data_IF_957619447521
#
_entry.id   IF_957619447521
#
_cell.length_a   1.000
_cell.length_b   1.000
_cell.length_c   1.000
_cell.angle_alpha   90.00
_cell.angle_beta   90.00
_cell.angle_gamma   90.00
#
_symmetry.space_group_name_H-M   'P 1'
#
loop_
_entity.id
_entity.type
_entity.pdbx_description
1 polymer ?
#
# COMPACT_ATOMS: atom_id res chain seq x y z
N UNK A 1 -32.14 79.24 -16.11
CA UNK A 1 -31.74 77.39 -16.17
C UNK A 1 -32.96 76.96 -15.65
N UNK A 2 -33.81 75.66 -16.16
CA UNK A 2 -34.95 75.38 -16.05
C UNK A 2 -34.10 73.67 -15.45
N UNK A 3 -34.90 73.12 -14.70
CA UNK A 3 -34.95 71.85 -14.23
C UNK A 3 -35.06 70.54 -15.10
N UNK A 4 -34.43 69.73 -15.19
CA UNK A 4 -34.50 68.72 -15.93
C UNK A 4 -35.97 67.89 -15.40
N UNK A 5 -36.78 67.02 -15.84
CA UNK A 5 -37.46 65.90 -15.28
C UNK A 5 -37.01 65.19 -14.81
N UNK A 6 -37.44 64.62 -13.87
CA UNK A 6 -37.37 63.08 -13.01
C UNK A 6 -37.88 61.73 -14.44
N UNK A 7 -36.88 60.62 -14.39
CA UNK A 7 -37.30 59.49 -14.95
C UNK A 7 -38.59 58.76 -14.23
N UNK A 8 -39.57 58.20 -14.80
CA UNK A 8 -40.40 57.30 -14.40
C UNK A 8 -40.30 55.94 -13.94
N UNK A 9 -41.20 55.36 -12.88
CA UNK A 9 -40.85 54.25 -12.60
C UNK A 9 -41.50 53.28 -13.06
N UNK A 10 -40.55 52.40 -13.56
CA UNK A 10 -40.82 51.10 -13.79
C UNK A 10 -41.42 50.46 -13.07
N UNK A 11 -42.52 49.50 -13.51
CA UNK A 11 -43.38 48.85 -12.60
C UNK A 11 -42.87 47.44 -12.70
N UNK A 12 -42.73 46.77 -11.36
CA UNK A 12 -42.28 45.79 -10.87
C UNK A 12 -42.90 44.35 -11.78
N UNK A 13 -41.66 43.68 -11.91
CA UNK A 13 -42.33 42.08 -12.36
C UNK A 13 -42.82 41.26 -11.81
N UNK A 14 -44.10 40.89 -12.28
CA UNK A 14 -44.56 39.82 -11.19
C UNK A 14 -44.00 38.40 -11.08
N UNK A 15 -44.35 38.09 -10.19
CA UNK A 15 -43.41 36.24 -9.86
C UNK A 15 -44.14 35.68 -9.65
N UNK A 16 -43.88 34.58 -10.93
CA UNK A 16 -44.53 33.14 -11.35
C UNK A 16 -44.45 32.69 -10.13
N UNK A 17 -45.37 31.86 -9.41
CA UNK A 17 -45.83 30.79 -8.75
C UNK A 17 -45.66 29.84 -9.17
N UNK A 18 -44.34 28.86 -8.64
CA UNK A 18 -43.30 27.79 -8.60
C UNK A 18 -43.50 27.21 -7.77
N UNK A 19 -44.57 26.21 -7.47
CA UNK A 19 -44.34 25.32 -6.37
C UNK A 19 -43.56 24.15 -7.30
N UNK A 20 -42.28 24.21 -6.88
CA UNK A 20 -41.46 23.67 -7.04
C UNK A 20 -41.12 22.69 -5.68
N UNK A 21 -41.71 21.06 -6.02
CA UNK A 21 -41.17 20.19 -4.88
C UNK A 21 -39.77 19.84 -5.17
N UNK A 22 -39.16 20.53 -4.14
CA UNK A 22 -37.71 20.21 -4.24
C UNK A 22 -37.80 19.15 -3.40
N UNK A 23 -38.00 17.68 -3.74
CA UNK A 23 -37.74 16.63 -3.83
C UNK A 23 -36.18 16.60 -3.11
N UNK A 24 -35.70 16.57 -1.97
CA UNK A 24 -34.80 16.60 -0.99
C UNK A 24 -34.22 14.91 -1.48
N UNK A 25 -33.03 14.67 -3.00
CA UNK A 25 -32.95 13.57 -2.96
C UNK A 25 -32.10 12.98 -1.33
N UNK A 26 -32.71 12.61 -0.72
CA UNK A 26 -32.19 11.70 0.73
C UNK A 26 -31.42 10.94 0.19
N UNK A 27 -29.71 11.61 0.13
CA UNK A 27 -28.71 10.35 -0.24
C UNK A 27 -28.63 9.47 0.74
N UNK A 28 -29.56 8.25 0.26
CA UNK A 28 -29.55 7.14 1.38
C UNK A 28 -28.12 6.99 2.13
N UNK A 29 -28.23 7.26 3.11
CA UNK A 29 -26.90 6.52 4.03
C UNK A 29 -26.33 5.33 4.14
N UNK A 30 -24.90 5.00 3.67
CA UNK A 30 -24.63 4.07 3.31
C UNK A 30 -24.56 3.05 4.47
N UNK A 31 -24.88 1.25 3.92
CA UNK A 31 -25.76 0.71 5.33
C UNK A 31 -24.04 0.58 6.42
N UNK A 32 -24.15 0.46 7.42
CA UNK A 32 -23.06 -0.20 8.17
C UNK A 32 -22.18 -0.42 7.92
N UNK A 33 -22.72 -1.86 7.23
CA UNK A 33 -21.75 -3.10 6.93
C UNK A 33 -21.07 -2.41 5.43
N UNK A 34 -21.40 -1.99 4.85
CA UNK A 34 -20.73 -0.94 3.65
C UNK A 34 -19.85 -0.14 3.89
N UNK A 35 -19.96 0.66 4.77
CA UNK A 35 -19.21 1.79 5.71
C UNK A 35 -18.18 1.29 6.22
N UNK A 36 -18.29 -0.22 7.09
CA UNK A 36 -17.34 -1.05 7.32
C UNK A 36 -15.88 -1.55 6.28
N UNK A 37 -16.52 -2.45 5.01
CA UNK A 37 -16.09 -2.78 3.62
C UNK A 37 -15.19 -1.66 3.01
N UNK A 38 -15.81 -0.39 3.14
CA UNK A 38 -14.75 0.47 2.41
C UNK A 38 -14.07 0.89 3.53
N UNK A 39 -13.74 1.00 4.68
CA UNK A 39 -12.68 0.77 5.83
C UNK A 39 -11.84 0.12 6.06
N UNK A 40 -11.96 -1.07 5.82
CA UNK A 40 -11.04 -1.95 5.78
C UNK A 40 -10.33 -2.04 4.51
N UNK A 41 -11.08 -0.94 3.67
CA UNK A 41 -9.65 -1.09 2.45
C UNK A 41 -9.19 -2.15 1.81
N UNK A 42 -10.17 -2.90 0.97
CA UNK A 42 -9.93 -3.83 0.34
C UNK A 42 -8.59 -3.99 -0.63
N UNK A 43 -8.96 -2.69 -1.44
CA UNK A 43 -8.09 -2.16 -2.64
C UNK A 43 -6.48 -2.35 -1.63
N UNK A 44 -6.01 -1.96 -0.59
CA UNK A 44 -5.04 -2.46 -0.08
C UNK A 44 -4.48 -3.74 0.01
N UNK A 45 -5.34 -4.75 0.32
CA UNK A 45 -5.26 -5.75 0.28
C UNK A 45 -3.86 -6.68 -0.80
N UNK A 46 -4.04 -6.02 -1.83
CA UNK A 46 -2.82 -6.24 -3.10
C UNK A 46 -1.86 -6.20 -2.50
N UNK A 47 -1.16 -5.14 -1.54
CA UNK A 47 0.06 -4.87 -0.64
C UNK A 47 0.46 -6.44 -0.30
N UNK A 48 -0.73 -7.14 0.38
CA UNK A 48 -0.28 -8.74 0.89
C UNK A 48 -0.27 -9.74 -0.37
N UNK A 49 -0.37 -9.48 -1.11
CA UNK A 49 0.61 -10.42 -2.39
C UNK A 49 1.69 -10.45 -1.89
N UNK A 50 2.53 -9.84 -1.61
CA UNK A 50 4.02 -10.21 -1.36
C UNK A 50 4.28 -11.15 -0.41
N UNK A 51 3.24 -12.02 0.47
CA UNK A 51 3.03 -12.69 1.32
C UNK A 51 3.60 -14.49 0.37
N UNK A 52 2.99 -13.96 -0.97
CA UNK A 52 3.11 -15.46 -1.83
C UNK A 52 5.24 -15.19 -2.72
N UNK A 53 5.85 -14.19 -2.57
CA UNK A 53 7.54 -14.04 -2.70
C UNK A 53 7.65 -15.17 -2.80
N UNK A 54 8.27 -15.56 -1.15
CA UNK A 54 8.94 -16.77 -0.87
C UNK A 54 8.56 -18.12 -1.11
N UNK A 55 7.16 -18.69 -0.90
CA UNK A 55 6.57 -19.83 -1.75
C UNK A 55 6.70 -20.15 -3.04
N UNK A 56 6.33 -18.54 -4.02
CA UNK A 56 6.82 -18.21 -5.51
C UNK A 56 8.37 -18.65 -5.96
N UNK A 57 9.10 -18.04 -4.69
CA UNK A 57 10.90 -18.14 -5.02
C UNK A 57 10.99 -19.72 -4.77
N UNK A 58 10.48 -20.41 -4.04
CA UNK A 58 11.03 -21.83 -3.70
C UNK A 58 10.31 -23.21 -4.25
N UNK A 59 9.27 -22.57 -5.26
CA UNK A 59 8.26 -23.57 -6.42
C UNK A 59 7.66 -23.90 -5.25
N UNK A 60 7.02 -23.36 -4.52
CA UNK A 60 6.50 -24.80 -3.56
C UNK A 60 4.55 -24.39 -3.28
N UNK A 61 4.65 -23.44 -4.47
CA UNK A 61 2.92 -22.96 -4.47
C UNK A 61 1.89 -23.99 -5.12
N UNK A 62 2.55 -25.14 -5.88
CA UNK A 62 1.67 -26.05 -6.82
C UNK A 62 1.37 -27.14 -5.68
N UNK A 63 2.22 -26.76 -4.84
CA UNK A 63 1.68 -28.01 -3.51
C UNK A 63 0.62 -27.68 -2.46
N UNK A 64 -0.50 -28.18 -2.29
CA UNK A 64 -1.85 -28.00 -1.92
C UNK A 64 -1.63 -27.44 -0.41
N UNK A 65 -1.22 -27.87 0.23
CA UNK A 65 -0.72 -27.31 1.84
C UNK A 65 -0.39 -26.21 1.79
N UNK A 66 1.33 -26.05 0.92
CA UNK A 66 1.78 -25.02 0.93
C UNK A 66 1.00 -23.47 0.59
N UNK A 67 0.28 -24.06 -0.44
CA UNK A 67 -0.55 -22.80 -1.08
C UNK A 67 -1.77 -22.84 0.27
N UNK A 68 -2.57 -23.38 0.73
CA UNK A 68 -3.17 -23.35 2.13
C UNK A 68 -2.78 -22.63 2.93
N UNK A 69 -1.53 -22.93 3.23
CA UNK A 69 -0.92 -22.19 4.67
C UNK A 69 -0.40 -20.54 4.05
N UNK A 70 -0.10 -20.42 2.81
CA UNK A 70 0.14 -19.15 2.04
C UNK A 70 -1.29 -17.95 1.85
N UNK A 71 -2.50 -18.86 1.48
CA UNK A 71 -3.47 -18.04 1.47
C UNK A 71 -4.10 -17.95 3.26
N UNK A 72 -3.84 -18.86 4.32
CA UNK A 72 -4.08 -18.29 5.67
C UNK A 72 -2.87 -17.00 5.69
N UNK A 73 -2.09 -17.01 5.52
CA UNK A 73 -1.05 -16.16 5.80
C UNK A 73 -1.29 -15.17 4.90
N UNK A 74 -2.01 -15.22 3.83
CA UNK A 74 -2.58 -13.73 3.55
C UNK A 74 -3.75 -13.03 3.93
N UNK A 75 -5.00 -13.80 4.52
CA UNK A 75 -6.08 -13.82 5.24
C UNK A 75 -5.65 -12.74 6.62
N UNK A 76 -4.38 -13.35 7.29
CA UNK A 76 -4.13 -13.38 8.28
C UNK A 76 -3.98 -12.18 8.19
N UNK A 77 -3.00 -11.19 7.17
CA UNK A 77 -2.56 -9.85 6.72
C UNK A 77 -3.45 -9.47 6.34
N UNK A 78 -4.50 -9.66 5.75
CA UNK A 78 -5.76 -8.59 5.31
C UNK A 78 -6.54 -7.95 6.47
N UNK A 79 -7.02 -9.14 7.54
CA UNK A 79 -7.07 -8.87 8.94
C UNK A 79 -6.65 -7.75 9.78
N UNK A 80 -5.39 -7.91 9.41
CA UNK A 80 -4.27 -7.60 10.40
C UNK A 80 -4.47 -5.67 10.06
N UNK A 81 -4.09 -5.74 8.61
CA UNK A 81 -4.35 -4.42 7.99
C UNK A 81 -5.43 -3.62 8.03
N UNK A 82 -6.61 -4.40 7.82
CA UNK A 82 -7.83 -4.11 8.22
C UNK A 82 -7.85 -3.25 9.41
N UNK A 83 -7.60 -4.24 10.55
CA UNK A 83 -7.41 -3.89 12.01
C UNK A 83 -6.56 -2.04 12.38
N UNK A 84 -5.41 -2.18 11.82
CA UNK A 84 -4.92 -0.79 11.53
C UNK A 84 -5.90 0.47 10.98
N UNK A 85 -6.46 0.09 9.98
CA UNK A 85 -7.12 0.96 9.27
C UNK A 85 -8.31 1.06 9.88
N UNK A 86 -9.17 0.28 10.61
CA UNK A 86 -10.29 1.12 11.36
C UNK A 86 -9.48 1.34 12.73
N UNK A 87 -8.09 1.31 13.03
CA UNK A 87 -7.97 1.75 14.67
C UNK A 87 -7.67 3.68 14.05
N UNK A 88 -6.58 3.60 12.65
CA UNK A 88 -6.35 4.63 12.34
C UNK A 88 -7.45 5.57 12.43
N UNK A 89 -8.17 5.37 11.54
CA UNK A 89 -9.98 6.21 11.23
C UNK A 89 -10.46 6.50 12.39
N UNK A 90 -10.51 5.67 13.08
CA UNK A 90 -11.14 6.29 14.23
C UNK A 90 -10.57 6.70 15.31
N UNK A 91 -9.02 6.97 15.53
CA UNK A 91 -8.62 7.78 16.15
C UNK A 91 -8.55 9.45 15.71
N UNK A 92 -8.03 9.53 14.33
CA UNK A 92 -8.00 10.73 13.76
C UNK A 92 -9.23 11.48 12.84
N UNK A 93 -10.10 10.96 13.08
CA UNK A 93 -11.66 11.07 12.87
C UNK A 93 -12.00 12.57 12.99
N UNK A 94 -11.82 13.59 13.98
CA UNK A 94 -11.97 14.92 14.31
C UNK A 94 -10.97 15.81 13.21
N UNK A 95 -9.75 15.06 13.11
CA UNK A 95 -9.02 15.82 11.98
C UNK A 95 -9.23 15.52 10.39
N UNK A 96 -9.87 14.05 10.64
CA UNK A 96 -10.42 14.11 8.93
C UNK A 96 -11.59 14.59 8.45
N UNK A 97 -12.21 15.10 9.54
CA UNK A 97 -13.45 15.74 9.49
C UNK A 97 -13.25 17.00 8.79
N UNK A 98 -12.23 17.56 8.88
CA UNK A 98 -11.68 19.24 8.67
C UNK A 98 -11.00 18.80 7.33
N UNK A 99 -10.82 17.76 7.19
CA UNK A 99 -9.39 17.54 5.82
C UNK A 99 -10.46 17.61 4.53
N UNK A 100 -10.14 18.54 3.24
CA UNK A 100 -10.70 18.30 2.12
C UNK A 100 -11.10 16.99 1.60
N UNK A 101 -10.72 15.91 1.66
CA UNK A 101 -10.68 14.92 1.06
C UNK A 101 -10.68 13.62 2.19
N UNK A 102 -10.05 13.54 3.05
CA UNK A 102 -10.51 12.16 4.18
C UNK A 102 -11.75 13.08 4.84
N UNK A 103 -12.14 13.67 5.11
CA UNK A 103 -13.76 13.73 5.18
C UNK A 103 -14.89 12.97 4.70
N UNK A 104 -14.25 12.49 3.80
CA UNK A 104 -14.96 11.33 3.01
C UNK A 104 -15.48 10.05 3.56
N UNK A 105 -14.15 9.67 4.54
CA UNK A 105 -14.30 8.04 4.97
C UNK A 105 -15.37 7.99 6.11
N UNK A 106 -15.52 7.05 5.87
CA UNK A 106 -16.83 6.50 6.64
C UNK A 106 -16.67 6.55 8.10
N UNK A 107 -15.71 6.85 8.73
CA UNK A 107 -16.02 7.53 10.02
C UNK A 107 -16.08 8.52 10.36
N UNK A 108 -15.07 9.62 9.61
CA UNK A 108 -14.78 10.94 9.60
C UNK A 108 -16.78 11.43 8.77
N UNK A 109 -17.10 10.92 8.29
CA UNK A 109 -18.70 11.14 7.57
C UNK A 109 -19.86 10.98 8.53
N UNK A 110 -19.45 10.05 9.64
CA UNK A 110 -20.46 9.59 10.61
C UNK A 110 -21.58 8.51 10.17
N UNK A 111 -20.81 7.46 8.88
CA UNK A 111 -21.48 6.49 8.74
C UNK A 111 -21.14 5.20 8.75
N UNK A 112 -20.30 5.10 10.06
CA UNK A 112 -19.85 4.49 11.39
C UNK A 112 -18.93 5.03 12.92
N UNK A 113 -19.46 4.77 13.85
CA UNK A 113 -19.46 4.92 14.85
C UNK A 113 -17.73 4.93 15.35
N UNK A 114 -16.91 5.73 15.63
CA UNK A 114 -15.71 5.73 16.18
C UNK A 114 -15.73 4.35 17.28
N UNK A 115 -16.33 4.23 18.33
CA UNK A 115 -15.91 3.16 19.30
C UNK A 115 -16.59 1.84 18.11
N UNK A 116 -17.73 1.87 17.82
CA UNK A 116 -18.19 0.40 16.74
C UNK A 116 -16.74 0.23 16.24
N UNK A 117 -16.19 1.16 15.46
CA UNK A 117 -15.09 0.81 14.04
C UNK A 117 -13.40 0.44 15.24
N UNK A 118 -13.30 0.94 16.41
CA UNK A 118 -12.36 0.66 17.60
C UNK A 118 -12.70 -1.32 18.23
N UNK A 119 -13.86 -1.50 18.44
CA UNK A 119 -14.40 -2.99 18.49
C UNK A 119 -14.07 -3.42 17.49
N UNK A 120 -14.99 -2.88 16.01
CA UNK A 120 -14.22 -4.13 14.95
C UNK A 120 -12.89 -4.12 14.85
N UNK A 121 -11.64 -3.13 14.72
CA UNK A 121 -10.01 -3.50 14.81
C UNK A 121 -9.85 -4.32 16.27
N UNK A 122 -10.53 -4.53 17.45
CA UNK A 122 -10.10 -5.38 18.21
C UNK A 122 -10.23 -7.05 17.73
N UNK A 123 -11.75 -7.30 17.29
CA UNK A 123 -12.22 -7.94 17.17
C UNK A 123 -11.35 -8.56 15.00
N UNK A 124 -10.92 -7.91 14.69
CA UNK A 124 -10.03 -8.21 13.32
C UNK A 124 -8.76 -8.28 13.53
N UNK A 125 -7.73 -8.17 14.56
CA UNK A 125 -6.97 -8.32 15.72
C UNK A 125 -6.79 -9.91 16.11
N UNK A 126 -7.61 -10.16 16.95
CA UNK A 126 -8.11 -10.96 17.47
C UNK A 126 -8.23 -12.23 16.51
N UNK A 127 -9.06 -12.00 15.75
CA UNK A 127 -9.13 -13.23 14.40
C UNK A 127 -7.58 -13.03 13.58
N UNK A 128 -7.46 -12.23 13.23
CA UNK A 128 -5.77 -12.30 12.37
C UNK A 128 -4.92 -13.61 13.49
N UNK A 129 -4.85 -13.24 15.00
CA UNK A 129 -3.87 -13.84 15.30
C UNK A 129 -4.40 -15.47 15.13
N UNK A 130 -5.87 -15.51 15.19
CA UNK A 130 -6.19 -17.13 15.89
C UNK A 130 -6.51 -17.48 14.55
N UNK A 131 -6.59 -17.24 13.39
CA UNK A 131 -6.55 -17.93 11.86
C UNK A 131 -5.17 -18.36 11.24
N UNK A 132 -4.35 -17.63 12.24
CA UNK A 132 -2.90 -17.73 11.76
C UNK A 132 -2.17 -18.84 12.79
N UNK A 133 -2.78 -19.23 13.82
CA UNK A 133 -1.87 -19.61 15.48
C UNK A 133 -2.08 -21.22 14.86
N UNK A 134 -2.27 -21.77 13.92
CA UNK A 134 -2.12 -23.66 13.47
C UNK A 134 -1.26 -23.44 12.59
N UNK A 135 -0.38 -22.23 12.54
CA UNK A 135 -0.06 -22.55 11.12
C UNK A 135 1.69 -22.25 11.65
N UNK A 136 2.54 -23.08 11.58
CA UNK A 136 3.73 -23.13 11.74
C UNK A 136 4.35 -23.08 13.21
N UNK A 137 3.45 -24.07 14.11
CA UNK A 137 3.54 -23.89 15.65
C UNK A 137 3.54 -22.77 16.19
N UNK A 138 2.85 -21.62 16.03
CA UNK A 138 2.62 -20.50 15.74
C UNK A 138 3.72 -19.21 15.30
N UNK A 139 4.26 -20.03 14.67
CA UNK A 139 5.65 -18.68 14.34
C UNK A 139 4.90 -18.07 13.28
N UNK A 140 3.85 -18.33 12.78
CA UNK A 140 3.07 -17.44 11.48
C UNK A 140 2.38 -16.33 12.31
N UNK A 141 2.06 -17.09 13.57
CA UNK A 141 1.35 -15.87 14.71
C UNK A 141 2.32 -14.66 14.94
N UNK A 142 3.49 -14.91 15.34
CA UNK A 142 4.03 -14.05 15.58
C UNK A 142 4.66 -13.13 14.82
N UNK A 143 4.78 -13.46 13.82
CA UNK A 143 5.15 -12.56 12.59
C UNK A 143 4.41 -11.51 12.25
N UNK A 144 2.72 -11.49 12.33
CA UNK A 144 1.69 -11.47 12.52
C UNK A 144 1.96 -10.21 13.58
N UNK A 145 2.01 -10.82 14.76
CA UNK A 145 2.01 -9.72 16.63
C UNK A 145 3.24 -9.08 15.67
N UNK A 146 4.05 -8.92 15.52
CA UNK A 146 5.09 -7.90 15.16
C UNK A 146 4.80 -7.20 14.06
N UNK A 147 4.06 -7.74 13.10
CA UNK A 147 3.63 -6.66 12.40
C UNK A 147 2.66 -5.50 12.90
N UNK A 148 1.49 -6.32 13.70
CA UNK A 148 0.26 -5.48 14.39
C UNK A 148 1.15 -4.06 15.02
N UNK A 149 2.53 -4.57 16.08
CA UNK A 149 3.20 -3.66 17.19
C UNK A 149 3.62 -2.80 16.29
N UNK A 150 4.45 -3.56 14.98
CA UNK A 150 5.63 -2.50 14.43
C UNK A 150 3.96 -1.16 13.48
N UNK A 151 3.15 -1.43 13.41
CA UNK A 151 2.44 -0.57 12.92
C UNK A 151 1.08 -0.01 13.81
N UNK A 152 0.88 -0.27 15.03
CA UNK A 152 1.06 0.70 16.25
C UNK A 152 1.88 1.14 16.67
N UNK A 153 2.92 1.20 16.87
CA UNK A 153 3.89 2.13 16.94
C UNK A 153 4.53 2.84 16.16
N UNK A 154 4.49 2.56 15.13
CA UNK A 154 4.26 3.69 13.32
C UNK A 154 3.01 4.88 13.90
N UNK A 155 2.24 4.15 14.13
CA UNK A 155 1.15 5.37 14.27
C UNK A 155 1.07 6.23 14.73
N UNK A 156 1.86 5.54 16.70
CA UNK A 156 1.88 6.28 17.59
C UNK A 156 3.26 7.40 17.42
N UNK A 157 4.10 6.80 17.12
CA UNK A 157 5.10 7.49 16.84
C UNK A 157 6.35 7.41 15.91
N UNK A 158 6.96 6.45 14.95
CA UNK A 158 7.70 5.96 14.44
C UNK A 158 7.42 7.16 12.40
N UNK A 159 6.11 7.25 13.02
CA UNK A 159 5.79 8.69 11.82
C UNK A 159 6.03 9.54 11.56
N UNK A 160 6.95 10.30 12.72
CA UNK A 160 7.51 11.41 12.97
C UNK A 160 8.55 11.86 13.15
N UNK A 161 9.34 10.54 12.81
CA UNK A 161 10.79 10.12 13.09
C UNK A 161 11.35 10.34 10.90
N UNK A 162 12.41 11.09 10.79
CA UNK A 162 12.51 11.50 9.47
C UNK A 162 13.82 9.75 9.27
N UNK A 163 13.39 9.46 8.48
CA UNK A 163 14.46 7.80 7.89
C UNK A 163 13.30 7.06 9.05
N UNK A 164 13.19 6.78 9.91
CA UNK A 164 12.70 5.86 10.67
C UNK A 164 11.24 5.26 9.86
N UNK A 165 10.29 6.45 9.33
CA UNK A 165 9.25 6.50 9.08
C UNK A 165 9.42 5.52 7.48
N UNK A 166 10.30 5.80 7.01
CA UNK A 166 10.41 5.31 5.19
C UNK A 166 11.10 3.46 6.14
N UNK A 167 11.94 3.21 6.77
CA UNK A 167 12.25 2.02 7.16
C UNK A 167 10.65 1.06 7.74
N UNK A 168 10.13 2.26 8.72
CA UNK A 168 9.02 1.02 9.56
C UNK A 168 8.17 1.08 8.41
N UNK A 169 7.49 1.89 7.71
CA UNK A 169 6.56 1.36 6.06
C UNK A 169 7.85 0.34 5.50
N UNK A 170 8.61 -0.08 5.09
CA UNK A 170 9.62 -0.70 4.30
C UNK A 170 9.17 -2.22 4.84
N UNK A 171 9.96 -1.95 6.65
CA UNK A 171 9.74 -2.90 7.51
C UNK A 171 8.37 -3.96 7.17
N UNK A 172 7.54 -3.42 7.21
CA UNK A 172 6.27 -3.58 7.09
C UNK A 172 5.48 -4.93 5.68
N UNK A 173 6.58 -4.14 4.91
CA UNK A 173 6.30 -5.42 3.44
C UNK A 173 7.64 -6.40 3.86
N UNK A 174 8.24 -5.90 4.39
CA UNK A 174 9.48 -7.16 4.51
C UNK A 174 9.33 -8.22 5.60
N UNK A 175 8.45 -8.00 6.65
CA UNK A 175 7.75 -8.40 7.69
C UNK A 175 6.33 -9.73 6.38
N UNK A 176 5.85 -9.13 5.65
CA UNK A 176 4.73 -9.67 4.46
C UNK A 176 5.79 -11.06 3.79
N UNK A 177 6.84 -10.66 3.46
CA UNK A 177 7.48 -11.57 2.47
C UNK A 177 7.92 -12.43 4.11
N UNK A 178 8.71 -12.15 4.44
CA UNK A 178 8.71 -13.28 6.04
C UNK A 178 7.75 -13.88 6.10
N UNK A 179 6.53 -13.54 6.43
CA UNK A 179 5.51 -14.26 6.59
C UNK A 179 5.10 -15.75 5.65
N UNK A 180 5.04 -15.40 4.31
CA UNK A 180 4.95 -16.63 3.00
C UNK A 180 5.73 -17.27 3.49
N UNK A 181 7.59 -17.00 3.69
CA UNK A 181 8.20 -18.20 4.04
C UNK A 181 7.90 -19.09 5.24
N UNK A 182 7.66 -18.11 6.51
CA UNK A 182 7.46 -18.60 7.57
C UNK A 182 6.22 -19.37 7.72
N UNK A 183 5.44 -19.50 7.19
CA UNK A 183 4.03 -19.98 6.87
C UNK A 183 4.38 -21.64 6.11
N UNK A 184 4.65 -21.37 5.26
CA UNK A 184 5.15 -22.92 4.41
C UNK A 184 6.57 -23.76 4.62
N UNK A 185 6.93 -22.60 5.90
CA UNK A 185 8.51 -23.42 6.46
C UNK A 185 9.71 -23.30 5.30
N UNK A 186 9.76 -22.48 4.72
CA UNK A 186 10.43 -22.45 3.93
C UNK A 186 11.92 -21.47 3.87
N UNK A 187 13.27 -22.18 4.13
CA UNK A 187 14.01 -20.83 4.37
C UNK A 187 14.42 -19.98 3.72
N UNK A 188 14.20 -18.56 4.41
CA UNK A 188 14.74 -17.53 3.72
C UNK A 188 16.29 -17.04 3.71
N UNK A 189 16.61 -17.34 2.30
CA UNK A 189 17.70 -16.70 1.76
C UNK A 189 18.15 -15.00 2.38
N UNK A 190 19.30 -14.36 2.63
CA UNK A 190 19.82 -13.53 2.97
C UNK A 190 19.66 -12.24 1.63
N UNK A 191 19.93 -13.01 0.77
CA UNK A 191 19.68 -12.45 -0.70
C UNK A 191 18.21 -11.83 -1.11
N UNK A 192 16.96 -12.71 -0.65
CA UNK A 192 15.58 -12.87 -0.68
C UNK A 192 15.92 -12.05 0.08
N UNK A 193 15.86 -11.61 1.83
CA UNK A 193 15.76 -10.70 2.22
C UNK A 193 16.00 -9.30 2.18
N UNK A 194 17.67 -9.09 1.28
CA UNK A 194 17.85 -8.09 1.30
C UNK A 194 17.11 -7.69 0.02
N UNK A 195 17.03 -8.50 -1.14
CA UNK A 195 15.88 -7.89 -2.09
C UNK A 195 14.88 -7.08 -1.16
N UNK A 196 14.41 -8.21 -0.69
CA UNK A 196 12.50 -7.49 -0.30
C UNK A 196 12.96 -6.33 0.71
N UNK A 197 13.92 -6.19 1.45
CA UNK A 197 14.08 -4.48 2.21
C UNK A 197 14.52 -3.92 1.11
N UNK A 198 15.06 -3.66 0.20
CA UNK A 198 15.93 -2.47 -0.62
C UNK A 198 14.64 -2.06 -1.84
N UNK A 199 14.16 -3.52 -2.13
CA UNK A 199 12.77 -3.20 -3.25
C UNK A 199 11.79 -2.32 -2.35
N UNK A 200 11.54 -2.92 -1.12
CA UNK A 200 10.32 -1.90 -0.04
C UNK A 200 11.31 -0.66 -0.33
N UNK A 201 12.10 -0.40 0.40
CA UNK A 201 12.46 1.05 0.76
C UNK A 201 12.70 1.92 -0.72
N UNK A 202 12.89 1.21 -1.79
CA UNK A 202 12.66 1.97 -2.89
C UNK A 202 11.10 2.50 -3.40
N UNK A 203 10.66 1.41 -3.52
CA UNK A 203 8.95 2.12 -3.45
C UNK A 203 8.16 2.67 -2.30
N UNK A 204 8.75 2.74 -1.33
CA UNK A 204 8.18 3.81 -0.47
C UNK A 204 8.73 5.04 -0.43
N UNK A 205 10.40 5.31 -0.91
CA UNK A 205 10.69 6.81 -1.14
C UNK A 205 10.10 6.98 -2.87
N UNK A 206 9.88 6.03 -3.56
CA UNK A 206 9.23 6.75 -4.53
C UNK A 206 7.84 7.71 -4.55
N UNK A 207 7.12 6.46 -3.63
CA UNK A 207 5.84 7.33 -3.08
C UNK A 207 6.04 8.50 -2.44
N UNK A 208 7.22 8.64 -1.44
CA UNK A 208 7.25 9.79 -0.95
C UNK A 208 7.77 11.19 -1.80
N UNK A 209 8.47 11.10 -3.16
CA UNK A 209 8.96 11.52 -3.97
C UNK A 209 7.46 11.85 -4.38
N UNK A 210 6.66 11.28 -5.25
CA UNK A 210 5.48 11.78 -5.75
C UNK A 210 4.84 12.36 -4.68
N UNK A 211 4.30 12.18 -3.82
CA UNK A 211 3.43 12.93 -2.93
C UNK A 211 4.26 14.16 -2.70
N UNK A 212 5.32 14.58 -2.70
CA UNK A 212 6.05 15.79 -2.66
C UNK A 212 5.79 16.60 -4.02
N UNK A 213 5.75 15.85 -4.94
CA UNK A 213 5.58 16.65 -6.41
C UNK A 213 3.85 17.01 -6.36
N UNK A 214 3.07 16.39 -6.18
CA UNK A 214 1.76 16.45 -6.35
C UNK A 214 1.33 17.74 -5.34
N UNK A 215 2.05 17.84 -3.76
CA UNK A 215 1.20 18.10 -2.87
C UNK A 215 2.50 19.85 -2.77
N UNK A 216 3.43 19.96 -3.42
CA UNK A 216 4.06 21.07 -3.51
C UNK A 216 4.44 22.21 -2.31
N UNK A 217 4.56 22.92 -1.93
CA UNK A 217 4.13 23.89 -0.69
C UNK A 217 3.02 23.59 -0.17
N UNK A 218 1.91 22.70 -0.30
CA UNK A 218 0.99 22.28 1.08
C UNK A 218 1.73 21.10 1.77
N UNK A 219 2.71 20.37 1.19
CA UNK A 219 3.53 18.97 1.91
C UNK A 219 3.67 19.40 3.18
N UNK A 220 3.85 20.02 3.81
CA UNK A 220 3.72 20.65 5.29
C UNK A 220 2.76 20.21 6.31
N UNK A 221 1.89 20.59 5.99
CA UNK A 221 0.47 20.59 6.29
C UNK A 221 0.10 18.91 6.46
N UNK A 222 0.37 18.56 5.63
CA UNK A 222 -0.31 16.79 5.37
C UNK A 222 0.26 16.20 5.99
N UNK A 223 1.70 16.13 6.18
CA UNK A 223 2.64 14.85 7.29
C UNK A 223 4.06 16.19 7.51
N UNK A 224 4.06 15.63 8.64
CA UNK A 224 5.06 16.22 9.39
C UNK A 224 6.92 15.91 8.97
N UNK A 225 6.99 14.56 8.20
CA UNK A 225 8.06 14.33 7.94
C UNK A 225 8.49 14.48 6.59
N UNK A 226 7.00 14.81 5.52
CA UNK A 226 7.40 14.76 4.12
C UNK A 226 8.32 16.29 3.68
N UNK A 227 8.31 17.55 4.61
CA UNK A 227 8.65 18.62 4.67
C UNK A 227 10.34 18.08 4.97
N UNK A 228 10.95 17.43 5.55
CA UNK A 228 11.94 17.50 5.91
C UNK A 228 12.66 16.50 4.96
N UNK A 229 12.33 16.07 4.21
CA UNK A 229 12.99 15.00 3.03
C UNK A 229 13.10 16.25 1.46
N UNK A 230 14.33 16.92 1.50
CA UNK A 230 14.50 16.68 0.02
C UNK A 230 14.32 16.26 -1.28
N UNK A 231 14.23 16.41 -2.26
CA UNK A 231 14.06 15.43 -3.62
C UNK A 231 14.90 14.72 -3.73
N UNK A 232 16.13 15.52 -3.43
CA UNK A 232 17.34 15.21 -4.07
C UNK A 232 17.79 14.05 -3.11
N UNK A 233 17.50 14.20 -1.83
CA UNK A 233 17.63 13.04 -0.85
C UNK A 233 16.66 12.01 -1.01
N UNK A 234 15.43 11.56 -1.43
CA UNK A 234 14.75 10.75 -2.18
C UNK A 234 14.82 10.18 -2.92
N UNK A 235 15.94 11.00 -3.95
CA UNK A 235 16.73 10.61 -5.19
C UNK A 235 17.70 9.27 -4.84
N UNK A 236 18.55 10.16 -3.87
CA UNK A 236 19.99 9.57 -3.59
C UNK A 236 19.37 7.96 -2.41
N UNK A 237 18.22 8.41 -2.06
CA UNK A 237 17.75 6.41 -0.86
C UNK A 237 17.22 5.73 -2.06
N UNK A 238 16.55 6.13 -3.25
CA UNK A 238 16.43 5.32 -4.25
C UNK A 238 16.72 4.71 -5.10
N UNK A 239 18.25 5.44 -5.55
CA UNK A 239 19.43 5.10 -5.89
C UNK A 239 19.91 4.15 -5.33
N UNK A 240 20.41 3.99 -4.59
CA UNK A 240 21.15 3.14 -3.19
C UNK A 240 20.16 2.07 -3.23
N UNK A 241 18.81 2.24 -2.55
CA UNK A 241 17.99 0.80 -2.79
C UNK A 241 18.18 -0.02 -3.84
N UNK A 242 17.88 0.72 -5.07
CA UNK A 242 18.12 0.17 -6.56
C UNK A 242 19.23 -0.36 -6.80
N UNK A 243 19.87 -0.03 -6.67
CA UNK A 243 21.78 -0.81 -6.58
C UNK A 243 21.72 -2.12 -5.80
N UNK A 244 20.98 -2.16 -4.90
CA UNK A 244 21.43 -2.93 -3.46
C UNK A 244 20.41 -4.26 -3.47
N UNK A 245 19.15 -3.86 -4.45
CA UNK A 245 18.26 -4.73 -4.49
C UNK A 245 18.53 -5.34 -5.62
N UNK A 246 18.95 -4.94 -7.06
CA UNK A 246 20.04 -5.01 -8.14
C UNK A 246 21.08 -6.08 -8.21
N UNK A 247 22.22 -5.79 -7.25
CA UNK A 247 23.59 -6.37 -6.89
C UNK A 247 22.41 -7.99 -6.01
N UNK A 248 22.10 -7.86 -4.64
CA UNK A 248 21.38 -8.94 -4.17
C UNK A 248 20.29 -9.74 -5.00
N UNK A 249 19.68 -9.43 -5.70
CA UNK A 249 18.53 -10.63 -6.85
C UNK A 249 19.70 -11.15 -8.19
N UNK A 250 21.24 -10.29 -8.51
CA UNK A 250 21.98 -11.13 -9.22
C UNK A 250 22.78 -12.17 -8.63
N UNK A 251 23.34 -11.80 -7.37
CA UNK A 251 24.00 -13.07 -6.36
C UNK A 251 22.98 -14.02 -6.12
N UNK A 252 21.70 -13.95 -6.29
CA UNK A 252 20.67 -14.57 -5.81
C UNK A 252 20.70 -15.70 -7.02
N UNK A 253 19.99 -14.99 -7.90
CA UNK A 253 20.00 -15.77 -9.39
C UNK A 253 21.45 -16.85 -9.45
N UNK A 254 22.70 -15.97 -9.25
CA UNK A 254 23.71 -16.59 -9.42
C UNK A 254 23.80 -17.82 -8.49
N UNK A 255 23.90 -18.16 -7.79
CA UNK A 255 23.42 -19.00 -6.58
C UNK A 255 22.73 -20.03 -6.37
N UNK A 256 21.07 -19.44 -7.04
CA UNK A 256 20.49 -20.86 -7.52
C UNK A 256 20.40 -21.30 -8.94
N UNK A 257 21.30 -20.68 -9.99
CA UNK A 257 21.88 -20.96 -11.45
C UNK A 257 22.94 -22.35 -10.86
N UNK A 258 23.92 -21.76 -10.14
CA UNK A 258 24.82 -22.83 -9.41
C UNK A 258 23.84 -24.39 -8.87
N UNK A 259 23.25 -24.11 -7.83
CA UNK A 259 22.55 -24.93 -7.01
C UNK A 259 21.58 -26.49 -7.60
N UNK A 260 20.78 -25.86 -8.88
CA UNK A 260 19.97 -26.65 -9.31
C UNK A 260 20.79 -27.04 -11.09
N UNK A 261 21.71 -26.82 -10.99
CA UNK A 261 22.44 -26.65 -12.24
C UNK A 261 21.65 -26.53 -13.42
N UNK A 262 20.61 -25.74 -14.00
CA UNK A 262 20.40 -24.87 -14.44
C UNK A 262 20.67 -23.70 -14.50
N UNK A 263 21.77 -23.34 -15.10
CA UNK A 263 22.32 -22.31 -15.13
C UNK A 263 21.43 -20.85 -16.42
N UNK A 264 20.44 -21.11 -16.58
CA UNK A 264 20.29 -20.27 -17.80
C UNK A 264 18.68 -19.27 -17.80
N UNK A 265 18.29 -19.92 -17.06
CA UNK A 265 16.82 -19.19 -17.11
C UNK A 265 17.09 -18.51 -15.56
N UNK A 266 17.37 -18.39 -14.32
CA UNK A 266 17.85 -17.55 -13.84
C UNK A 266 18.74 -16.67 -13.92
N UNK A 267 19.95 -16.66 -14.76
CA UNK A 267 20.54 -15.94 -15.07
C UNK A 267 19.87 -14.95 -16.03
N UNK A 268 19.38 -15.26 -16.85
CA UNK A 268 18.17 -14.73 -18.29
C UNK A 268 17.18 -13.54 -17.57
N UNK A 269 16.45 -14.32 -15.92
CA UNK A 269 15.55 -13.36 -15.16
C UNK A 269 16.27 -11.93 -15.12
N UNK A 270 17.43 -12.06 -14.79
CA UNK A 270 18.19 -10.55 -14.08
C UNK A 270 18.20 -9.62 -15.52
N UNK A 271 17.76 -9.48 -16.84
CA UNK A 271 17.76 -9.03 -17.42
C UNK A 271 16.49 -7.95 -17.34
N UNK A 272 15.37 -8.60 -17.81
CA UNK A 272 13.71 -8.29 -17.35
C UNK A 272 13.82 -7.18 -15.90
N UNK A 273 14.37 -7.98 -15.03
CA UNK A 273 14.18 -7.59 -13.33
C UNK A 273 14.63 -6.30 -13.68
N UNK A 274 16.37 -6.26 -14.20
CA UNK A 274 17.17 -4.56 -14.07
C UNK A 274 16.22 -3.53 -15.09
N UNK A 275 15.06 -3.90 -16.07
CA UNK A 275 14.85 -3.49 -17.10
C UNK A 275 13.58 -2.81 -16.28
N UNK A 276 13.03 -3.77 -15.39
CA UNK A 276 11.39 -3.37 -14.65
C UNK A 276 11.82 -2.55 -13.01
N UNK A 277 13.17 -2.45 -12.96
CA UNK A 277 13.84 -1.42 -11.88
C UNK A 277 13.80 -0.10 -12.58
N UNK A 278 14.63 -0.57 -13.51
CA UNK A 278 14.74 1.27 -14.15
C UNK A 278 13.62 1.73 -14.91
N UNK A 279 12.60 1.26 -15.54
CA UNK A 279 11.84 1.66 -16.08
C UNK A 279 10.56 1.96 -15.08
N UNK A 280 10.61 1.63 -13.59
CA UNK A 280 9.73 1.75 -12.54
C UNK A 280 10.30 3.24 -12.03
N UNK A 281 12.16 3.07 -12.03
CA UNK A 281 12.79 4.68 -11.54
C UNK A 281 11.88 5.78 -12.44
N UNK A 282 11.95 5.38 -13.62
CA UNK A 282 12.07 6.53 -14.81
C UNK A 282 10.86 7.24 -14.32
N UNK A 283 9.18 6.05 -14.28
CA UNK A 283 7.84 6.55 -14.05
C UNK A 283 7.96 7.23 -12.71
N UNK A 284 8.74 7.06 -11.85
CA UNK A 284 8.92 7.67 -10.65
C UNK A 284 9.06 9.43 -10.75
N UNK A 285 10.57 9.13 -11.51
CA UNK A 285 11.15 10.62 -11.99
C UNK A 285 9.99 11.47 -12.89
N UNK A 286 9.68 10.99 -13.69
CA UNK A 286 8.46 11.79 -14.35
C UNK A 286 6.90 12.20 -13.74
N UNK A 287 7.14 11.83 -12.00
CA UNK A 287 6.04 12.50 -11.26
C UNK A 287 5.09 11.30 -10.85
N UNK A 288 5.10 10.11 -11.62
CA UNK A 288 4.28 8.91 -11.09
C UNK A 288 4.75 8.06 -10.34
N UNK A 289 4.00 7.33 -9.68
CA UNK A 289 4.42 5.97 -8.37
C UNK A 289 3.76 6.51 -7.10
N UNK A 290 2.49 7.16 -6.89
CA UNK A 290 1.84 7.45 -5.43
C UNK A 290 0.99 6.45 -5.26
N UNK A 291 0.95 5.33 -5.88
CA UNK A 291 0.46 4.28 -5.73
C UNK A 291 0.82 3.44 -6.78
N UNK A 292 2.03 2.46 -6.43
CA UNK A 292 2.65 1.20 -6.92
C UNK A 292 2.09 0.37 -7.89
N UNK A 293 0.73 0.18 -7.85
CA UNK A 293 -0.25 -0.51 -8.22
C UNK A 293 -0.40 -0.44 -9.47
N UNK A 294 -1.21 1.02 -9.20
CA UNK A 294 -1.41 1.83 -10.47
C UNK A 294 -0.39 2.11 -11.52
N UNK A 295 0.78 1.97 -11.11
CA UNK A 295 1.97 2.43 -11.90
C UNK A 295 1.92 1.12 -12.71
N UNK A 296 2.25 0.01 -12.21
CA UNK A 296 2.12 -1.41 -12.77
C UNK A 296 0.80 -1.70 -13.80
N UNK A 297 0.01 -1.25 -13.52
CA UNK A 297 -1.17 -1.52 -14.47
C UNK A 297 -1.20 -0.78 -15.46
N UNK A 298 -0.56 0.97 -15.68
CA UNK A 298 -0.66 1.54 -16.51
C UNK A 298 0.64 1.66 -17.41
N UNK A 299 0.95 1.25 -17.28
CA UNK A 299 2.84 1.62 -18.02
C UNK A 299 2.90 -0.13 -18.73
N UNK A 300 2.43 0.15 -19.72
CA UNK A 300 2.44 -1.16 -20.84
C UNK A 300 3.96 -1.93 -20.88
N UNK A 301 5.00 -1.08 -20.74
CA UNK A 301 6.09 -1.55 -20.72
C UNK A 301 6.68 -2.62 -19.51
N UNK A 302 6.47 -1.94 -18.55
CA UNK A 302 6.67 -2.64 -17.34
C UNK A 302 5.42 -4.11 -16.97
N UNK A 303 4.26 -4.19 -17.57
CA UNK A 303 3.69 -5.24 -17.38
C UNK A 303 3.95 -6.48 -18.69
N UNK A 304 4.55 -5.98 -19.93
CA UNK A 304 5.77 -6.94 -20.49
C UNK A 304 6.74 -7.59 -20.01
N UNK A 305 7.55 -6.43 -19.48
CA UNK A 305 9.20 -6.88 -18.87
C UNK A 305 8.44 -7.73 -17.86
N UNK A 306 7.43 -7.44 -16.99
CA UNK A 306 7.12 -8.11 -15.76
C UNK A 306 6.84 -9.23 -16.10
N UNK A 307 6.20 -9.27 -17.17
CA UNK A 307 5.64 -10.63 -17.57
C UNK A 307 6.56 -11.77 -17.96
N UNK A 308 7.63 -11.20 -19.00
CA UNK A 308 8.79 -11.75 -19.06
C UNK A 308 9.49 -12.33 -18.27
N UNK A 309 9.70 -11.20 -16.87
CA UNK A 309 10.38 -11.44 -15.65
C UNK A 309 9.64 -12.88 -15.45
N UNK A 310 8.71 -12.88 -14.81
CA UNK A 310 8.05 -13.93 -14.45
C UNK A 310 7.67 -15.36 -14.86
N UNK A 311 7.59 -15.29 -16.11
CA UNK A 311 7.77 -16.58 -16.93
C UNK A 311 9.43 -17.07 -16.89
N UNK A 312 10.59 -16.36 -16.97
CA UNK A 312 12.12 -17.01 -16.95
C UNK A 312 12.37 -17.06 -15.72
N UNK A 313 11.68 -16.18 -14.98
CA UNK A 313 12.00 -16.77 -13.35
C UNK A 313 10.77 -18.50 -12.72
N UNK A 314 9.49 -18.50 -13.37
CA UNK A 314 9.08 -19.77 -12.69
C UNK A 314 9.74 -20.78 -13.71
N UNK A 315 10.33 -20.81 -15.23
CA UNK A 315 11.03 -21.80 -15.25
C UNK A 315 11.97 -22.20 -14.95
N UNK A 316 12.85 -20.89 -14.14
CA UNK A 316 14.01 -21.34 -13.25
C UNK A 316 13.64 -21.90 -12.23
N UNK A 317 12.64 -22.21 -12.17
CA UNK A 317 12.01 -22.36 -10.05
C UNK A 317 11.72 -24.13 -10.98
N UNK A 318 11.09 -23.90 -11.99
CA UNK A 318 10.09 -25.18 -12.27
C UNK A 318 10.99 -26.59 -13.22
N UNK A 319 11.88 -25.84 -13.94
CA UNK A 319 12.44 -26.66 -14.60
C UNK A 319 13.72 -27.20 -14.72
#
# INVERSE_FOLDING_TARGET
MPAAPEPASEPAPSRPGGTGDTGDAVTKRPSALKAAFRTARPKQWTKNVLVFAAPAAAGVLDQGDELFKTLVAFVGFCLAASAIYFLNDANDYEADRLHPTKRHRPIAAGHLDPRTARIIAGVLVVLSLAVTAPVNDGKLTAVIAGYLALQFSYTMWLKYEPVIDLAAVAAGFVLRAIAGGVATGVPLSDWFLIVAGAGSLFIVTGKRHAEQVELGSDSLEHRSTLGEYSTAFLGYVRAVASGVMITAYCLWAFENAASTGDTFWFRISIVPFVIAVLRYALVIDQGGGGAPEEVVLSDRVLQVVGLVFVITFAVGVHG
#
